data_IF_759497678290
#
_entry.id   IF_759497678290
#
_cell.length_a   1.000
_cell.length_b   1.000
_cell.length_c   1.000
_cell.angle_alpha   90.00
_cell.angle_beta   90.00
_cell.angle_gamma   90.00
#
_symmetry.space_group_name_H-M   'P 1'
#
loop_
_entity.id
_entity.type
_entity.pdbx_description
1 polymer ?
#
# COMPACT_ATOMS: atom_id res chain seq x y z
N UNK A 1 1.45 9.41 26.63
CA UNK A 1 0.20 9.51 25.78
C UNK A 1 -0.72 10.76 26.76
N UNK A 2 -0.82 10.15 28.05
CA UNK A 2 -1.45 11.26 29.26
C UNK A 2 -0.99 12.40 29.40
N UNK A 3 0.17 12.48 29.24
CA UNK A 3 0.72 13.94 28.96
C UNK A 3 0.37 15.03 27.84
N UNK A 4 0.12 14.39 26.73
CA UNK A 4 0.03 14.63 25.49
C UNK A 4 -1.51 15.60 25.54
N UNK A 5 -2.45 14.88 25.93
CA UNK A 5 -3.89 15.06 26.21
C UNK A 5 -4.03 16.70 27.39
N UNK A 6 -2.92 16.73 27.74
CA UNK A 6 -2.58 18.19 28.61
C UNK A 6 -2.87 19.62 27.62
N UNK A 7 -1.61 19.20 25.73
CA UNK A 7 -1.95 19.92 25.05
C UNK A 7 -3.43 20.23 24.39
N UNK A 8 -3.88 19.27 24.30
CA UNK A 8 -5.66 19.44 23.80
C UNK A 8 -6.53 20.82 24.49
N UNK A 9 -6.29 20.88 25.55
CA UNK A 9 -6.73 21.90 26.54
C UNK A 9 -6.53 23.76 25.63
N UNK A 10 -5.75 23.83 25.37
CA UNK A 10 -4.87 24.54 24.37
C UNK A 10 -5.81 24.95 23.33
N UNK A 11 -6.58 24.09 22.79
CA UNK A 11 -7.49 24.20 21.82
C UNK A 11 -8.83 24.88 22.22
N UNK A 12 -9.12 24.36 23.15
CA UNK A 12 -10.94 25.22 23.50
C UNK A 12 -10.32 26.77 23.66
N UNK A 13 -9.31 27.50 23.74
CA UNK A 13 -9.07 28.95 24.30
C UNK A 13 -8.96 29.73 22.75
N UNK A 14 -8.61 28.49 21.55
CA UNK A 14 -8.85 29.64 20.22
C UNK A 14 -9.71 29.37 19.09
N UNK A 15 -11.17 30.11 19.62
CA UNK A 15 -12.05 30.23 18.90
C UNK A 15 -11.91 29.68 17.26
N UNK A 16 -11.09 30.15 16.94
CA UNK A 16 -10.63 29.75 15.62
C UNK A 16 -10.11 28.45 14.62
N UNK A 17 -9.17 27.82 15.96
CA UNK A 17 -8.98 26.17 15.93
C UNK A 17 -10.41 25.50 16.09
N UNK A 18 -11.09 26.40 16.90
CA UNK A 18 -12.17 25.19 17.23
C UNK A 18 -13.15 24.71 16.37
N UNK A 19 -13.35 26.41 14.91
CA UNK A 19 -14.19 26.15 14.25
C UNK A 19 -13.92 25.20 13.05
N UNK A 20 -12.45 25.45 12.72
CA UNK A 20 -11.56 24.17 11.80
C UNK A 20 -11.83 22.92 12.29
N UNK A 21 -11.72 22.44 13.47
CA UNK A 21 -12.16 21.44 13.91
C UNK A 21 -13.22 20.57 13.72
N UNK A 22 -14.38 21.25 14.06
CA UNK A 22 -15.48 21.31 13.83
C UNK A 22 -16.29 20.83 12.49
N UNK A 23 -16.01 21.83 11.65
CA UNK A 23 -15.54 21.73 10.29
C UNK A 23 -15.32 20.25 9.60
N UNK A 24 -14.57 19.99 10.41
CA UNK A 24 -13.58 18.31 9.95
C UNK A 24 -14.64 17.71 10.80
N UNK A 25 -14.86 17.13 11.79
CA UNK A 25 -15.73 16.56 12.25
C UNK A 25 -16.95 16.51 11.63
N UNK A 26 -17.52 17.77 11.06
CA UNK A 26 -18.48 17.55 10.25
C UNK A 26 -18.65 16.89 8.75
N UNK A 27 -17.42 16.87 7.86
CA UNK A 27 -16.71 16.12 7.05
C UNK A 27 -16.14 14.58 7.67
N UNK A 28 -16.67 14.28 8.75
CA UNK A 28 -15.87 12.61 8.76
C UNK A 28 -17.02 11.73 8.41
N UNK A 29 -17.91 11.95 8.56
CA UNK A 29 -19.33 10.41 7.59
C UNK A 29 -18.72 10.63 6.43
N UNK A 30 -18.90 11.95 5.36
CA UNK A 30 -18.45 11.44 4.08
C UNK A 30 -17.26 10.97 3.59
N UNK A 31 -15.93 11.47 4.55
CA UNK A 31 -14.78 11.16 4.67
C UNK A 31 -15.04 9.51 5.08
N UNK A 32 -15.82 8.57 5.71
CA UNK A 32 -15.78 7.83 6.29
C UNK A 32 -15.82 6.66 5.33
N UNK A 33 -17.24 7.24 3.75
CA UNK A 33 -17.49 6.37 3.16
C UNK A 33 -16.55 6.32 2.20
N UNK A 34 -15.71 7.35 1.52
CA UNK A 34 -14.59 7.53 0.76
C UNK A 34 -13.39 6.58 0.90
N UNK A 35 -13.23 6.48 2.15
CA UNK A 35 -12.22 6.11 3.33
C UNK A 35 -12.65 4.12 3.15
N UNK A 36 -13.57 3.67 3.34
CA UNK A 36 -14.11 2.73 3.22
C UNK A 36 -13.98 1.93 2.08
N UNK A 37 -14.38 2.75 0.60
CA UNK A 37 -14.45 2.33 -0.30
C UNK A 37 -12.64 2.38 -0.98
N UNK A 38 -12.04 3.14 -0.49
CA UNK A 38 -10.48 3.16 -0.60
C UNK A 38 -9.67 2.05 -0.01
N UNK A 39 -10.52 1.52 1.25
CA UNK A 39 -9.75 0.45 2.15
C UNK A 39 -10.41 -1.00 1.42
N UNK A 40 -11.30 -1.31 0.44
CA UNK A 40 -11.94 -2.30 -0.30
C UNK A 40 -11.19 -2.52 -1.24
N UNK A 41 -10.49 -1.61 -1.95
CA UNK A 41 -9.80 -1.87 -2.96
C UNK A 41 -8.67 -1.74 -3.12
N UNK A 42 -7.93 -1.30 -1.39
CA UNK A 42 -6.46 -2.13 -1.36
C UNK A 42 -6.53 -3.31 -0.93
N UNK A 43 -7.54 -3.58 0.18
CA UNK A 43 -8.04 -5.14 0.27
C UNK A 43 -7.93 -6.15 -0.82
N UNK A 44 -8.63 -5.82 -1.75
CA UNK A 44 -8.79 -6.47 -3.00
C UNK A 44 -7.39 -6.70 -3.93
N UNK A 45 -6.40 -5.56 -4.29
CA UNK A 45 -5.34 -5.75 -4.31
C UNK A 45 -4.43 -6.16 -3.65
N UNK A 46 -4.45 -6.13 -2.41
CA UNK A 46 -3.42 -6.69 -1.56
C UNK A 46 -3.49 -8.51 -1.38
N UNK A 47 -4.82 -8.98 -1.78
CA UNK A 47 -5.17 -10.11 -1.95
C UNK A 47 -4.46 -10.72 -3.62
N UNK A 48 -4.55 -9.96 -4.74
CA UNK A 48 -4.15 -10.60 -5.79
C UNK A 48 -2.21 -9.68 -5.99
N UNK A 49 -2.24 -8.96 -5.54
CA UNK A 49 -0.75 -8.95 -4.91
C UNK A 49 0.00 -10.33 -4.30
N UNK A 50 -0.19 -10.74 -3.27
CA UNK A 50 0.10 -11.76 -2.42
C UNK A 50 0.02 -12.91 -3.69
N UNK A 51 -1.05 -13.27 -4.25
CA UNK A 51 -1.02 -13.81 -5.28
C UNK A 51 0.19 -14.59 -6.23
N UNK A 52 0.24 -13.35 -7.17
CA UNK A 52 1.42 -13.06 -8.18
C UNK A 52 2.63 -12.86 -7.35
N UNK A 53 3.23 -11.70 -6.49
CA UNK A 53 4.43 -11.49 -6.09
C UNK A 53 4.83 -11.93 -4.86
N UNK A 54 4.20 -12.64 -4.48
CA UNK A 54 4.90 -13.47 -2.67
C UNK A 54 6.18 -13.74 -3.03
N UNK A 55 6.69 -14.52 -4.04
CA UNK A 55 8.14 -15.13 -4.75
C UNK A 55 8.96 -14.15 -5.54
N UNK A 56 8.34 -12.88 -5.61
CA UNK A 56 9.71 -12.12 -6.72
C UNK A 56 11.00 -11.61 -5.46
N UNK A 57 11.76 -11.78 -6.23
CA UNK A 57 13.25 -11.81 -5.76
C UNK A 57 12.95 -10.12 -4.77
N UNK A 58 13.77 -10.39 -3.47
CA UNK A 58 14.03 -9.37 -3.17
C UNK A 58 14.89 -8.40 -3.60
N UNK A 59 14.30 -7.06 -3.90
CA UNK A 59 15.66 -6.47 -4.71
C UNK A 59 14.41 -4.35 -4.55
N UNK A 60 15.51 -3.50 -4.28
CA UNK A 60 14.97 -2.17 -4.54
C UNK A 60 14.23 -1.90 -3.42
N UNK A 61 12.65 -2.29 -4.21
CA UNK A 61 11.88 -1.27 -2.61
C UNK A 61 10.99 -2.84 -2.28
N UNK A 62 11.39 -4.05 -2.56
CA UNK A 62 10.97 -4.92 -1.88
C UNK A 62 11.69 -5.43 -1.26
N UNK A 63 11.69 -6.01 0.19
CA UNK A 63 12.38 -6.19 1.43
C UNK A 63 11.35 -6.66 2.62
N UNK A 64 12.16 -7.60 3.47
CA UNK A 64 11.60 -8.41 4.78
C UNK A 64 9.99 -7.52 5.32
N UNK A 65 10.32 -6.48 5.07
CA UNK A 65 9.15 -5.68 5.53
C UNK A 65 7.79 -5.08 4.52
N UNK A 66 8.55 -4.52 3.78
CA UNK A 66 7.98 -4.31 2.55
C UNK A 66 7.87 -5.05 1.38
N UNK A 67 6.61 -6.50 1.13
CA UNK A 67 6.80 -6.97 0.47
C UNK A 67 5.33 -7.78 -0.08
N UNK A 68 5.19 -8.59 -0.66
CA UNK A 68 3.86 -9.39 -1.04
C UNK A 68 3.53 -11.02 -0.31
N UNK A 69 4.67 -11.22 0.30
CA UNK A 69 4.32 -12.55 1.22
C UNK A 69 3.10 -12.74 2.05
N UNK A 70 3.03 -11.60 2.94
CA UNK A 70 1.86 -11.62 3.59
C UNK A 70 0.51 -10.82 3.52
N UNK A 71 -0.42 -10.77 3.39
CA UNK A 71 -1.51 -9.90 4.09
C UNK A 71 -1.10 -8.65 4.34
N UNK A 72 -0.64 -8.49 5.53
CA UNK A 72 -0.27 -7.02 6.18
C UNK A 72 0.58 -6.53 5.49
N UNK A 73 2.07 -6.90 4.69
CA UNK A 73 2.79 -6.84 4.33
C UNK A 73 3.05 -6.29 2.40
N UNK A 74 1.59 -6.91 2.69
CA UNK A 74 0.67 -6.20 0.98
C UNK A 74 0.30 -5.57 1.18
N UNK A 75 -0.48 -4.96 2.62
CA UNK A 75 -1.77 -4.34 2.67
C UNK A 75 -0.65 -2.68 2.92
N UNK A 76 0.72 -2.36 4.02
CA UNK A 76 1.44 -1.76 4.29
C UNK A 76 2.14 -1.09 2.67
N UNK A 77 2.49 -1.93 1.99
CA UNK A 77 2.80 -1.69 0.33
C UNK A 77 2.04 -0.66 -0.23
N UNK A 78 0.39 -1.10 -0.47
CA UNK A 78 -0.56 -0.32 -1.42
C UNK A 78 -0.27 0.43 -0.68
N UNK A 79 -0.95 0.73 0.72
CA UNK A 79 -0.99 1.84 1.58
C UNK A 79 -0.02 3.37 1.28
N UNK A 80 1.13 2.41 1.57
CA UNK A 80 2.53 3.37 0.45
C UNK A 80 1.89 4.31 -0.70
N UNK A 81 1.87 3.21 -1.81
CA UNK A 81 1.29 3.06 -2.90
C UNK A 81 -0.14 4.37 -3.30
N UNK A 82 -0.64 4.37 -2.21
CA UNK A 82 -1.87 5.44 -2.69
C UNK A 82 -1.50 6.47 -2.32
N UNK A 83 -0.33 7.10 -1.66
CA UNK A 83 0.50 8.41 -2.25
C UNK A 83 0.94 8.50 -3.13
N UNK A 84 1.20 7.23 -4.26
CA UNK A 84 1.68 7.41 -5.37
C UNK A 84 3.31 7.31 -5.15
N UNK A 85 3.89 7.46 -3.79
CA UNK A 85 5.20 7.14 -3.31
C UNK A 85 5.43 5.56 -3.23
N UNK A 86 7.25 5.43 -4.15
CA UNK A 86 7.56 4.36 -3.74
C UNK A 86 7.18 2.75 -4.99
N UNK A 87 6.19 2.90 -5.84
CA UNK A 87 6.08 2.24 -6.38
C UNK A 87 6.55 1.86 -7.64
N UNK A 88 7.20 2.49 -7.92
CA UNK A 88 8.29 2.41 -9.03
C UNK A 88 9.45 1.54 -8.38
N UNK A 89 9.64 1.38 -6.93
CA UNK A 89 10.66 0.80 -6.48
C UNK A 89 10.30 -1.08 -6.35
N UNK A 90 8.82 -1.10 -5.87
CA UNK A 90 8.05 -2.11 -5.71
C UNK A 90 7.81 -3.05 -7.04
N UNK A 91 8.12 -2.02 -8.70
CA UNK A 91 7.38 -2.56 -9.54
C UNK A 91 8.75 -2.97 -10.15
N UNK A 92 10.09 -2.79 -10.07
CA UNK A 92 11.27 -2.70 -10.60
C UNK A 92 11.41 -4.20 -10.35
N UNK A 93 11.65 -4.88 -9.31
CA UNK A 93 11.49 -6.38 -9.38
C UNK A 93 10.63 -7.33 -9.88
N UNK A 94 9.91 -7.00 -10.36
CA UNK A 94 8.49 -7.58 -10.98
C UNK A 94 8.72 -7.51 -12.43
N UNK A 95 9.63 -6.56 -12.89
CA UNK A 95 10.47 -6.55 -14.35
C UNK A 95 11.13 -7.18 -14.70
N UNK A 96 12.03 -7.51 -13.78
CA UNK A 96 13.43 -8.17 -13.80
C UNK A 96 13.25 -9.64 -14.76
N UNK A 97 14.20 -9.95 -16.18
CA UNK A 97 13.68 -11.19 -16.65
C UNK A 97 15.57 -12.22 -16.68
N UNK A 98 15.65 -13.28 -16.70
CA UNK A 98 17.04 -13.97 -16.25
C UNK A 98 17.88 -13.09 -17.23
N UNK A 99 19.17 -12.47 -16.84
CA UNK A 99 19.95 -13.48 -15.71
C UNK A 99 19.26 -12.50 -13.97
N UNK A 100 18.86 -11.72 -14.21
CA UNK A 100 18.45 -10.66 -12.76
C UNK A 100 17.62 -11.55 -11.97
N UNK A 101 17.06 -12.54 -12.30
CA UNK A 101 15.87 -13.04 -11.24
C UNK A 101 16.21 -14.93 -11.99
N UNK A 102 15.65 -16.01 -11.12
CA UNK A 102 15.51 -17.15 -11.01
C UNK A 102 14.56 -17.87 -11.53
N UNK A 103 14.39 -18.54 -12.66
CA UNK A 103 13.24 -19.31 -12.72
C UNK A 103 12.88 -20.88 -12.30
N UNK A 104 14.05 -21.48 -11.82
CA UNK A 104 14.47 -22.34 -11.23
C UNK A 104 14.73 -22.69 -9.61
N UNK A 105 14.83 -21.40 -8.68
CA UNK A 105 15.03 -20.86 -7.54
C UNK A 105 13.60 -22.12 -6.62
N UNK A 106 14.51 -22.26 -5.45
CA UNK A 106 13.27 -23.17 -4.61
C UNK A 106 13.14 -22.53 -3.74
N UNK A 107 12.16 -22.37 -2.74
CA UNK A 107 11.76 -21.96 -1.59
C UNK A 107 11.34 -22.36 -0.73
N UNK A 108 12.01 -22.90 0.53
CA UNK A 108 11.98 -24.40 1.53
C UNK A 108 11.06 -23.88 2.33
N UNK A 109 10.25 -25.06 2.04
CA UNK A 109 8.54 -25.40 2.63
C UNK A 109 7.27 -24.76 1.29
N UNK A 110 7.79 -24.29 0.09
CA UNK A 110 6.87 -24.03 -0.68
C UNK A 110 7.32 -24.73 -1.85
N UNK A 111 5.73 -25.49 -2.67
CA UNK A 111 6.28 -26.07 -3.99
C UNK A 111 6.41 -25.42 -5.19
N UNK A 112 5.97 -23.78 -4.98
CA UNK A 112 6.17 -22.63 -5.87
C UNK A 112 7.82 -22.51 -5.89
N UNK A 113 8.26 -22.57 -7.71
CA UNK A 113 9.56 -22.55 -8.13
C UNK A 113 9.68 -20.94 -8.98
N UNK A 114 11.27 -20.52 -8.87
CA UNK A 114 11.26 -19.22 -9.37
C UNK A 114 10.98 -18.00 -8.60
N UNK A 115 11.89 -16.76 -9.24
CA UNK A 115 11.48 -15.45 -8.24
C UNK A 115 11.37 -14.48 -9.08
N UNK A 116 11.35 -15.29 -10.16
CA UNK A 116 10.89 -13.64 -11.99
C UNK A 116 9.38 -13.82 -11.30
N UNK A 117 9.23 -12.10 -11.69
CA UNK A 117 7.73 -11.58 -11.82
C UNK A 117 7.30 -11.78 -13.10
N UNK A 118 5.92 -11.38 -13.09
CA UNK A 118 5.68 -11.08 -14.58
C UNK A 118 5.32 -9.55 -15.05
N UNK A 119 5.99 -9.38 -15.86
CA UNK A 119 6.45 -7.65 -16.06
C UNK A 119 4.95 -7.34 -16.63
N UNK A 120 4.01 -8.06 -17.45
CA UNK A 120 2.53 -7.23 -18.04
C UNK A 120 1.92 -7.46 -16.74
N UNK A 121 1.79 -7.87 -15.87
CA UNK A 121 1.13 -8.42 -14.88
C UNK A 121 1.14 -7.32 -13.56
N UNK A 122 2.45 -7.21 -13.42
CA UNK A 122 3.12 -6.08 -12.49
C UNK A 122 2.94 -4.88 -13.33
N UNK A 123 2.67 -4.53 -14.08
CA UNK A 123 2.40 -3.30 -15.16
C UNK A 123 0.83 -2.48 -14.93
N UNK A 124 -0.03 -3.79 -15.36
CA UNK A 124 -1.30 -3.64 -15.26
C UNK A 124 -1.95 -3.56 -13.93
N UNK A 125 -1.08 -4.21 -13.02
CA UNK A 125 -1.54 -3.88 -11.30
C UNK A 125 -1.31 -2.82 -10.81
N UNK A 126 -0.27 -2.18 -10.79
CA UNK A 126 0.70 -0.77 -10.56
C UNK A 126 -0.42 0.33 -10.87
N UNK A 127 -0.22 0.27 -12.53
CA UNK A 127 -0.78 1.47 -13.23
C UNK A 127 -2.16 1.49 -12.28
N UNK A 128 -3.24 0.45 -12.69
CA UNK A 128 -4.58 0.57 -12.39
C UNK A 128 -5.32 0.86 -11.17
N UNK A 129 -3.71 0.40 -9.68
CA UNK A 129 -3.93 0.99 -9.05
C UNK A 129 -3.75 2.25 -8.81
N UNK A 130 -2.97 2.83 -9.48
CA UNK A 130 -2.90 4.24 -8.79
C UNK A 130 -3.70 5.30 -9.80
N UNK A 131 -4.24 4.18 -10.79
CA UNK A 131 -5.32 5.27 -11.72
C UNK A 131 -6.73 5.13 -10.32
N UNK A 132 -6.69 4.21 -10.24
CA UNK A 132 -8.36 4.01 -8.97
C UNK A 132 -7.92 4.36 -7.79
N UNK A 133 -6.84 4.55 -7.29
CA UNK A 133 -6.56 5.22 -5.68
C UNK A 133 -6.32 6.62 -6.03
N UNK A 134 -5.98 7.61 -7.05
CA UNK A 134 -6.20 8.99 -7.58
C UNK A 134 -7.81 9.15 -7.63
N UNK A 135 -8.11 9.05 -8.70
CA UNK A 135 -9.92 8.85 -8.82
C UNK A 135 -10.73 8.25 -7.38
N UNK A 136 -10.21 7.77 -6.66
CA UNK A 136 -10.82 7.81 -5.20
C UNK A 136 -10.39 9.14 -4.17
N UNK A 137 -9.07 9.50 -4.48
CA UNK A 137 -8.96 10.68 -3.25
C UNK A 137 -9.34 12.19 -3.80
N UNK A 138 -9.05 11.63 -5.36
CA UNK A 138 -9.30 13.20 -5.73
C UNK A 138 -10.73 13.79 -6.01
#
# INVERSE_FOLDING_TARGET
>A
LARIGRILRLIKGAKGIRTLLFALMMSLPALFNIGLLLFLVMFIFSIFGMSNFAYVKHEAGIDDMFNFETFGNSMICLFQVTTSAGWDGLLLPILNRPPDCDLEKEHPGSGFKGDCGNPSVGIFFFVSYIIISFLIVV
#
